data_IF_516613633281
#
_entry.id   IF_516613633281
#
_cell.length_a   1.000
_cell.length_b   1.000
_cell.length_c   1.000
_cell.angle_alpha   90.00
_cell.angle_beta   90.00
_cell.angle_gamma   90.00
#
_symmetry.space_group_name_H-M   'P 1'
#
loop_
_entity.id
_entity.type
_entity.pdbx_description
1 polymer ?
#
# COMPACT_ATOMS: atom_id res chain seq x y z
N UNK A 1 5.13 -14.92 5.77
CA UNK A 1 5.04 -13.61 4.89
C UNK A 1 4.39 -13.19 3.66
N UNK A 2 3.72 -12.16 3.51
CA UNK A 2 2.56 -12.51 2.59
C UNK A 2 3.02 -10.94 1.52
N UNK A 3 2.95 -10.85 0.57
CA UNK A 3 3.00 -9.55 -0.18
C UNK A 3 2.01 -9.25 -1.69
N UNK A 4 1.77 -8.25 -1.29
CA UNK A 4 0.18 -7.73 -2.92
C UNK A 4 0.81 -6.56 -3.24
N UNK A 5 0.92 -6.55 -4.84
CA UNK A 5 0.90 -5.17 -5.62
C UNK A 5 -0.68 -4.86 -6.15
N UNK A 6 -0.99 -3.96 -6.09
CA UNK A 6 -2.26 -3.28 -6.67
C UNK A 6 -2.24 -1.87 -7.13
N UNK A 7 -3.21 -1.36 -8.10
CA UNK A 7 -2.95 -0.01 -8.35
C UNK A 7 -3.74 0.90 -7.33
N UNK A 8 -3.34 2.30 -7.43
CA UNK A 8 -3.57 3.55 -6.14
C UNK A 8 -4.23 4.17 -7.49
N UNK A 9 -5.16 4.80 -7.82
CA UNK A 9 -4.86 5.33 -9.33
C UNK A 9 -5.04 6.80 -8.57
N UNK A 10 -5.35 7.55 -7.43
CA UNK A 10 -5.38 8.32 -7.34
C UNK A 10 -3.53 9.03 -6.74
N UNK A 11 -2.69 7.51 -6.60
CA UNK A 11 -1.31 8.59 -7.51
C UNK A 11 -0.62 9.46 -7.42
N UNK A 12 -0.10 10.66 -7.88
CA UNK A 12 -0.18 11.49 -8.74
C UNK A 12 1.56 12.36 -8.90
N UNK A 13 1.77 11.70 -8.03
CA UNK A 13 3.35 12.10 -7.67
C UNK A 13 4.43 11.46 -6.44
N UNK A 14 5.50 11.74 -6.15
CA UNK A 14 6.37 11.31 -5.32
C UNK A 14 5.46 11.16 -4.05
N UNK A 15 4.96 12.43 -3.43
CA UNK A 15 4.97 12.75 -2.26
C UNK A 15 3.40 11.57 -2.25
N UNK A 16 2.76 10.93 -3.23
CA UNK A 16 1.93 10.51 -2.55
C UNK A 16 2.11 9.42 -2.19
N UNK A 17 3.23 8.44 -2.88
CA UNK A 17 4.03 7.22 -2.68
C UNK A 17 4.50 7.32 -1.15
N UNK A 18 5.50 8.50 -0.51
CA UNK A 18 5.75 8.55 0.71
C UNK A 18 4.44 8.58 1.85
N UNK A 19 3.04 9.27 0.97
CA UNK A 19 2.02 9.23 2.73
C UNK A 19 2.01 7.59 2.51
N UNK A 20 1.83 7.42 1.51
CA UNK A 20 1.69 5.88 1.55
C UNK A 20 2.79 4.83 2.64
N UNK A 21 3.72 4.70 1.93
CA UNK A 21 4.77 4.02 2.94
C UNK A 21 4.78 4.47 4.64
N UNK A 22 4.50 5.88 4.29
CA UNK A 22 4.79 6.45 5.85
C UNK A 22 3.58 5.76 6.38
N UNK A 23 2.37 5.95 5.85
CA UNK A 23 0.87 5.30 7.07
C UNK A 23 0.93 3.90 7.16
N UNK A 24 1.37 3.52 5.94
CA UNK A 24 1.00 1.75 6.03
C UNK A 24 2.14 1.11 6.99
N UNK A 25 3.80 1.73 6.50
CA UNK A 25 4.43 1.12 7.36
C UNK A 25 4.20 1.41 9.04
N UNK A 26 3.05 2.02 9.62
CA UNK A 26 3.20 1.98 11.00
C UNK A 26 2.17 0.79 11.20
N UNK A 27 1.63 0.24 10.71
CA UNK A 27 1.05 -0.95 10.62
C UNK A 27 1.97 -2.03 11.55
N UNK A 28 1.63 -2.84 12.77
CA UNK A 28 2.56 -4.03 12.84
C UNK A 28 2.39 -4.88 11.90
N UNK A 29 3.37 -5.46 11.92
CA UNK A 29 3.82 -6.42 10.83
C UNK A 29 3.84 -6.27 9.55
N UNK A 30 3.91 -4.91 9.19
CA UNK A 30 4.60 -4.45 7.70
C UNK A 30 6.08 -4.14 7.64
N UNK A 31 6.47 -5.21 6.84
CA UNK A 31 8.01 -5.15 6.73
C UNK A 31 8.46 -4.01 5.81
N UNK A 32 7.70 -4.39 4.28
CA UNK A 32 8.41 -3.07 3.32
C UNK A 32 7.03 -2.56 2.33
N UNK A 33 7.10 -1.47 2.14
CA UNK A 33 5.91 -0.72 1.51
C UNK A 33 6.97 -0.09 0.42
N UNK A 34 6.47 -0.56 -1.26
CA UNK A 34 6.99 0.47 -2.23
C UNK A 34 6.11 0.67 -3.62
N UNK A 35 6.06 1.87 -3.91
CA UNK A 35 5.67 2.43 -4.74
C UNK A 35 5.98 2.95 -6.09
N UNK A 36 5.14 3.03 -6.80
CA UNK A 36 5.74 3.35 -8.68
C UNK A 36 4.25 4.20 -9.50
N UNK A 37 4.90 5.50 -9.40
CA UNK A 37 4.06 6.20 -10.10
C UNK A 37 4.00 6.52 -10.91
N UNK A 38 4.84 5.37 -12.36
CA UNK A 38 4.60 6.14 -13.08
C UNK A 38 3.33 4.92 -13.86
N UNK A 39 3.17 3.68 -12.89
CA UNK A 39 2.40 2.90 -13.03
C UNK A 39 1.16 3.08 -12.22
N UNK A 40 1.41 3.93 -11.28
CA UNK A 40 0.37 4.23 -10.15
C UNK A 40 -0.15 2.76 -9.23
N UNK A 41 1.35 1.98 -9.18
CA UNK A 41 1.10 0.62 -8.42
C UNK A 41 1.68 0.68 -7.38
N UNK A 42 1.51 0.30 -5.86
CA UNK A 42 2.07 0.00 -4.86
C UNK A 42 1.87 -1.82 -4.56
N UNK A 43 3.36 -1.87 -3.90
CA UNK A 43 3.69 -3.45 -3.27
C UNK A 43 3.56 -3.17 -2.03
N UNK A 44 3.23 -4.23 -1.37
CA UNK A 44 3.16 -4.62 0.30
C UNK A 44 3.55 -5.82 1.09
N UNK A 45 4.91 -5.58 1.47
CA UNK A 45 4.75 -6.79 2.52
C UNK A 45 4.84 -6.97 3.64
N UNK A 46 4.03 -7.80 3.83
CA UNK A 46 4.35 -8.06 5.41
C UNK A 46 4.09 -9.61 6.18
N UNK A 47 4.02 -9.46 7.43
CA UNK A 47 4.07 -11.17 8.28
C UNK A 47 2.94 -10.31 9.50
N UNK A 48 2.12 -11.92 10.35
CA UNK A 48 1.67 -11.12 10.95
C UNK A 48 2.22 -10.43 12.75
N UNK A 49 1.15 -9.74 12.80
CA UNK A 49 -0.09 -9.44 13.16
C UNK A 49 -0.63 -8.86 12.03
N UNK A 50 -0.45 -8.05 11.28
CA UNK A 50 -0.88 -7.43 9.78
C UNK A 50 -1.43 -8.15 9.11
N UNK A 51 -2.73 -7.84 8.78
CA UNK A 51 -3.78 -8.49 7.72
C UNK A 51 -4.14 -7.39 6.19
N UNK A 52 -3.81 -7.71 5.34
CA UNK A 52 -4.81 -7.31 3.82
C UNK A 52 -5.69 -6.06 4.37
N UNK A 53 -6.43 -6.94 5.20
CA UNK A 53 -7.64 -5.65 6.05
C UNK A 53 -7.15 -4.55 6.32
N UNK A 54 -6.37 -4.57 7.16
CA UNK A 54 -5.24 -3.52 8.47
C UNK A 54 -4.92 -2.36 6.90
N UNK A 55 -3.86 -2.91 6.23
CA UNK A 55 -3.84 -2.00 4.80
C UNK A 55 -5.05 -1.15 4.09
N UNK A 56 -5.84 -1.94 3.89
CA UNK A 56 -6.57 -1.58 2.71
C UNK A 56 -7.36 -0.41 3.75
N UNK A 57 -7.39 -0.44 4.83
CA UNK A 57 -8.27 0.64 5.81
C UNK A 57 -7.49 1.67 6.09
N UNK A 58 -6.29 1.34 6.05
CA UNK A 58 -5.58 2.52 6.04
C UNK A 58 -5.28 3.38 4.74
N UNK A 59 -5.06 2.46 3.70
CA UNK A 59 -5.12 3.19 2.30
C UNK A 59 -6.63 4.02 1.94
N UNK A 60 -7.42 3.63 2.31
CA UNK A 60 -9.01 4.48 2.15
C UNK A 60 -8.97 5.31 3.15
N UNK A 61 -8.22 5.54 4.18
CA UNK A 61 -8.35 6.77 5.24
C UNK A 61 -7.58 7.57 4.96
N UNK A 62 -6.53 7.42 4.29
CA UNK A 62 -5.60 8.43 3.70
C UNK A 62 -5.97 8.73 2.18
N UNK A 63 -7.14 8.53 1.75
CA UNK A 63 -7.76 8.55 0.42
C UNK A 63 -6.89 8.13 -0.43
N UNK A 64 -6.21 6.92 -0.60
CA UNK A 64 -5.80 6.10 -1.72
C UNK A 64 -5.94 4.78 -1.28
N UNK A 65 -7.59 4.55 -1.94
CA UNK A 65 -8.01 3.46 -2.02
C UNK A 65 -7.64 2.32 -2.99
N UNK A 66 -7.34 1.23 -2.98
CA UNK A 66 -6.57 -0.10 -4.23
C UNK A 66 -7.66 0.05 -5.01
N UNK A 67 -7.38 0.37 -6.30
CA UNK A 67 -8.55 0.03 -7.18
C UNK A 67 -8.59 -1.27 -7.92
N UNK A 68 -7.36 -1.97 -7.86
CA UNK A 68 -7.31 -3.01 -8.38
C UNK A 68 -6.24 -3.93 -8.18
N UNK A 69 -6.68 -5.14 -7.62
CA UNK A 69 -5.41 -5.93 -7.34
C UNK A 69 -4.68 -6.83 -8.12
N UNK A 70 -3.23 -6.80 -8.31
CA UNK A 70 -2.80 -7.21 -9.36
C UNK A 70 -2.00 -8.35 -8.78
N UNK A 71 -2.60 -9.45 -8.01
CA UNK A 71 -1.99 -11.10 -7.87
C UNK A 71 -0.89 -11.22 -8.47
N UNK A 72 -0.04 -12.00 -7.71
CA UNK A 72 1.21 -12.31 -8.01
C UNK A 72 1.36 -13.44 -7.47
#
# INVERSE_FOLDING_TARGET
MERKTFQVPNIGCDGCVKTIKNEVSQIAGVKQVDGVVDTKTVTVEWDAPATWQQIESTLKEIEYPPATLISL
#
